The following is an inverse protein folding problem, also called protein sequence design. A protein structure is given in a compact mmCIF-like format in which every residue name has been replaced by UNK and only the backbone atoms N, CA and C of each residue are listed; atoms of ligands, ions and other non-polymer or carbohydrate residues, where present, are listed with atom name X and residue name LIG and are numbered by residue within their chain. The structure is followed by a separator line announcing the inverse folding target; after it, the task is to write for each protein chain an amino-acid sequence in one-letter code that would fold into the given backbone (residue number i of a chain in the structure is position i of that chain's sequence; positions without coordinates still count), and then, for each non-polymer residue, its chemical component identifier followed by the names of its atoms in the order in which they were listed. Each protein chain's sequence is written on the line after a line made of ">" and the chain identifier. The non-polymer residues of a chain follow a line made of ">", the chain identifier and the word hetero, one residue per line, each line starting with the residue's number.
data_IF_269706433061
#
_entry.id   IF_269706433061
#
_cell.length_a   1.000
_cell.length_b   1.000
_cell.length_c   1.000
_cell.angle_alpha   90.00
_cell.angle_beta   90.00
_cell.angle_gamma   90.00
#
_symmetry.space_group_name_H-M   'P 1'
#
loop_
_entity.id
_entity.type
_entity.pdbx_description
1 polymer ?
#
# COMPACT_ATOMS: atom_id res chain seq x y z
N UNK A 1 -11.13 -31.89 18.39
CA UNK A 1 -11.44 -32.42 20.05
C UNK A 1 -11.84 -30.84 20.55
N UNK A 2 -12.88 -30.90 21.68
CA UNK A 2 -13.50 -29.72 22.08
C UNK A 2 -12.51 -29.83 23.05
N UNK A 3 -11.64 -28.93 23.18
CA UNK A 3 -11.33 -28.09 24.81
C UNK A 3 -11.73 -28.01 25.87
N UNK A 4 -11.42 -29.06 26.85
CA UNK A 4 -12.42 -28.75 27.75
C UNK A 4 -11.02 -28.08 28.77
N UNK A 5 -11.50 -27.07 29.35
CA UNK A 5 -10.87 -26.00 30.38
C UNK A 5 -11.65 -26.62 31.63
N UNK A 6 -11.03 -27.38 32.68
CA UNK A 6 -11.40 -27.65 33.90
C UNK A 6 -11.64 -26.74 34.96
N UNK A 7 -12.61 -26.14 35.18
CA UNK A 7 -13.48 -25.50 36.18
C UNK A 7 -12.61 -24.73 37.23
N UNK A 8 -11.27 -24.72 37.01
CA UNK A 8 -10.20 -23.72 38.46
C UNK A 8 -10.32 -22.69 37.42
N UNK A 9 -10.74 -21.50 37.94
CA UNK A 9 -10.21 -20.12 37.46
C UNK A 9 -8.55 -19.85 37.32
N UNK A 10 -8.25 -19.54 36.19
CA UNK A 10 -6.83 -18.62 36.08
C UNK A 10 -6.23 -17.35 36.01
N UNK A 11 -6.66 -16.95 37.41
CA UNK A 11 -6.20 -15.42 37.37
C UNK A 11 -4.93 -14.85 37.09
N UNK A 12 -3.77 -15.72 36.53
CA UNK A 12 -2.67 -15.34 36.90
C UNK A 12 -2.42 -15.54 35.11
N UNK A 13 -3.33 -16.13 34.30
CA UNK A 13 -3.20 -16.17 33.02
C UNK A 13 -3.41 -14.82 32.13
N UNK A 14 -2.64 -14.65 31.45
CA UNK A 14 -2.10 -13.34 30.23
C UNK A 14 -2.51 -13.60 29.53
N UNK A 15 -1.73 -14.70 28.79
CA UNK A 15 -1.64 -15.16 27.57
C UNK A 15 -1.96 -16.50 27.09
N UNK A 16 -3.10 -16.66 26.28
CA UNK A 16 -3.55 -18.37 25.88
C UNK A 16 -3.45 -18.46 24.44
N UNK A 17 -2.66 -19.15 24.13
CA UNK A 17 -2.03 -19.40 22.76
C UNK A 17 -2.47 -21.20 22.44
N UNK A 18 -3.47 -20.95 21.71
CA UNK A 18 -4.09 -21.92 21.11
C UNK A 18 -3.33 -22.35 19.12
N UNK A 19 -3.30 -21.55 18.84
CA UNK A 19 -2.26 -21.51 17.12
C UNK A 19 -2.45 -23.09 16.96
N UNK A 20 -2.28 -22.94 15.54
CA UNK A 20 -2.62 -24.41 14.92
C UNK A 20 -2.64 -25.31 15.47
N UNK A 21 -3.93 -25.45 16.44
CA UNK A 21 -4.55 -26.29 17.27
C UNK A 21 -5.57 -26.59 15.84
N UNK A 22 -5.34 -27.17 14.77
CA UNK A 22 -6.34 -27.43 13.48
C UNK A 22 -7.52 -28.24 13.74
N UNK A 23 -7.29 -29.40 14.84
CA UNK A 23 -8.40 -30.16 15.28
C UNK A 23 -9.48 -29.31 16.36
N UNK A 24 -9.12 -27.99 16.88
CA UNK A 24 -9.89 -27.62 17.81
C UNK A 24 -10.88 -27.03 16.88
N UNK A 25 -12.84 -27.71 17.43
CA UNK A 25 -13.51 -27.58 17.14
C UNK A 25 -14.55 -26.22 17.82
N UNK A 26 -14.34 -26.21 19.15
CA UNK A 26 -14.62 -24.96 19.81
C UNK A 26 -13.90 -25.08 21.36
N UNK A 27 -14.07 -23.55 21.56
CA UNK A 27 -12.98 -22.68 22.49
C UNK A 27 -13.59 -23.40 23.44
N UNK A 28 -13.03 -23.62 25.05
CA UNK A 28 -13.40 -23.68 26.67
C UNK A 28 -14.56 -22.41 26.88
N UNK A 29 -14.91 -22.21 27.96
CA UNK A 29 -15.39 -20.85 28.96
C UNK A 29 -14.07 -20.20 29.15
N UNK A 30 -14.01 -19.18 28.67
CA UNK A 30 -13.13 -17.98 28.64
C UNK A 30 -13.17 -17.26 29.82
N UNK A 31 -14.32 -17.31 30.87
CA UNK A 31 -15.10 -16.98 32.02
C UNK A 31 -13.96 -16.87 33.29
N UNK A 32 -13.19 -18.35 32.82
CA UNK A 32 -12.43 -18.73 33.93
C UNK A 32 -11.17 -17.99 33.98
N UNK A 33 -10.63 -16.82 33.02
CA UNK A 33 -9.68 -16.25 32.43
C UNK A 33 -9.48 -14.80 32.45
N UNK A 34 -10.31 -14.44 33.54
CA UNK A 34 -10.53 -12.63 33.63
C UNK A 34 -9.91 -11.77 33.18
N UNK A 35 -8.16 -12.16 33.62
CA UNK A 35 -6.81 -11.08 33.27
C UNK A 35 -6.12 -11.72 31.96
N UNK A 36 -6.66 -12.05 31.10
CA UNK A 36 -6.41 -12.49 29.69
C UNK A 36 -5.71 -11.13 29.12
N UNK A 37 -4.81 -11.37 28.25
CA UNK A 37 -4.28 -9.69 27.60
C UNK A 37 -4.21 -10.29 26.14
N UNK A 38 -4.32 -11.72 25.54
CA UNK A 38 -3.68 -11.74 24.61
C UNK A 38 -4.22 -13.38 24.22
N UNK A 39 -5.01 -13.39 23.40
CA UNK A 39 -5.69 -14.28 23.04
C UNK A 39 -5.35 -15.17 21.60
N UNK A 40 -4.88 -16.33 21.15
CA UNK A 40 -4.10 -16.54 19.91
C UNK A 40 -4.32 -17.89 19.13
N UNK A 41 -5.27 -17.81 18.53
CA UNK A 41 -5.87 -19.24 17.78
C UNK A 41 -5.63 -19.34 16.21
N UNK A 42 -4.48 -18.21 16.04
CA UNK A 42 -4.18 -18.59 14.76
C UNK A 42 -4.07 -20.11 13.98
N UNK A 43 -4.64 -20.25 12.70
CA UNK A 43 -4.71 -21.37 12.23
C UNK A 43 -5.41 -22.68 12.92
N UNK A 44 -6.24 -22.13 13.80
CA UNK A 44 -7.22 -23.06 13.87
C UNK A 44 -8.48 -23.50 12.93
N UNK A 45 -8.28 -23.96 11.94
CA UNK A 45 -8.84 -24.46 10.73
C UNK A 45 -10.34 -24.87 10.64
N UNK A 46 -10.25 -25.79 11.98
CA UNK A 46 -11.88 -25.98 12.59
C UNK A 46 -12.41 -25.61 13.37
N UNK A 47 -12.21 -24.20 13.60
CA UNK A 47 -12.91 -23.53 14.89
C UNK A 47 -13.81 -22.86 13.85
N UNK A 48 -15.22 -22.64 14.54
CA UNK A 48 -16.52 -22.24 14.07
C UNK A 48 -17.06 -21.08 14.01
N UNK A 49 -16.78 -21.37 15.79
CA UNK A 49 -17.20 -19.54 16.34
C UNK A 49 -16.52 -19.54 17.80
N UNK A 50 -16.43 -18.41 18.05
CA UNK A 50 -16.21 -17.97 19.31
C UNK A 50 -17.32 -17.80 20.22
N UNK A 51 -16.88 -18.51 21.43
CA UNK A 51 -17.69 -18.28 22.65
C UNK A 51 -18.53 -16.94 22.79
N UNK A 52 -19.80 -17.20 23.77
CA UNK A 52 -20.18 -15.88 23.91
C UNK A 52 -19.07 -15.04 25.42
N UNK A 53 -18.61 -16.16 26.19
CA UNK A 53 -17.78 -15.83 27.18
C UNK A 53 -16.30 -15.03 26.58
N UNK A 54 -16.10 -14.81 25.33
CA UNK A 54 -15.12 -13.83 25.42
C UNK A 54 -15.16 -12.59 25.55
N UNK A 55 -16.91 -11.97 25.42
CA UNK A 55 -17.31 -10.87 26.49
C UNK A 55 -16.80 -10.53 27.53
N UNK A 56 -16.35 -11.56 28.81
CA UNK A 56 -15.75 -11.67 30.13
C UNK A 56 -14.67 -11.43 30.00
N UNK A 57 -13.93 -11.27 28.78
CA UNK A 57 -12.59 -11.00 28.82
C UNK A 57 -11.70 -9.72 28.94
N UNK A 58 -12.45 -8.56 29.82
CA UNK A 58 -11.92 -7.05 30.13
C UNK A 58 -10.91 -6.66 30.23
N UNK A 59 -9.92 -7.44 30.02
CA UNK A 59 -8.42 -7.44 29.81
C UNK A 59 -7.42 -7.84 28.29
N UNK A 60 -8.31 -8.30 27.54
CA UNK A 60 -7.88 -8.54 26.23
C UNK A 60 -7.33 -7.09 25.64
N UNK A 61 -6.68 -7.37 25.05
CA UNK A 61 -5.34 -6.26 24.03
C UNK A 61 -5.51 -7.04 22.83
N UNK A 62 -5.03 -8.06 22.98
CA UNK A 62 -4.56 -8.37 21.11
C UNK A 62 -5.93 -9.72 21.37
N UNK A 63 -6.42 -9.72 19.87
CA UNK A 63 -7.01 -11.08 19.20
C UNK A 63 -6.30 -11.81 18.23
N UNK A 64 -5.43 -12.41 17.89
CA UNK A 64 -5.22 -13.34 17.01
C UNK A 64 -5.71 -14.45 16.17
N UNK A 65 -6.72 -14.91 14.94
CA UNK A 65 -7.48 -15.77 14.63
C UNK A 65 -7.03 -16.00 12.89
N UNK A 66 -5.83 -15.35 12.50
CA UNK A 66 -5.32 -14.99 11.15
C UNK A 66 -5.15 -16.95 11.29
N UNK A 67 -5.92 -16.91 9.53
CA UNK A 67 -6.01 -18.70 9.14
C UNK A 67 -7.31 -19.20 9.96
N UNK A 68 -8.15 -18.92 10.31
CA UNK A 68 -9.19 -20.13 10.84
C UNK A 68 -10.17 -20.27 9.48
N UNK A 69 -9.31 -20.53 8.86
CA UNK A 69 -10.81 -20.65 7.80
C UNK A 69 -11.91 -21.02 7.64
N UNK A 70 -12.76 -21.60 8.59
CA UNK A 70 -14.35 -22.17 8.77
C UNK A 70 -14.83 -21.14 10.12
N UNK A 71 -13.83 -19.77 10.63
CA UNK A 71 -14.48 -19.42 11.44
C UNK A 71 -15.30 -18.33 10.80
N UNK A 72 -17.11 -18.30 11.04
CA UNK A 72 -17.99 -17.72 10.44
C UNK A 72 -18.70 -17.18 11.82
N UNK A 73 -18.66 -17.37 13.14
CA UNK A 73 -19.56 -16.79 13.71
C UNK A 73 -18.78 -15.89 15.18
N UNK A 74 -18.55 -14.78 15.03
CA UNK A 74 -17.88 -14.26 16.25
C UNK A 74 -19.44 -13.40 16.82
N UNK A 75 -19.26 -12.96 18.31
CA UNK A 75 -20.13 -12.52 19.29
C UNK A 75 -20.22 -11.42 18.90
N UNK A 76 -21.35 -10.94 18.28
CA UNK A 76 -21.43 -9.10 18.41
C UNK A 76 -21.98 -8.14 19.49
N UNK A 77 -21.50 -7.01 19.54
CA UNK A 77 -22.87 -6.39 20.70
C UNK A 77 -21.90 -6.75 21.69
N UNK A 78 -20.33 -6.79 21.45
CA UNK A 78 -19.59 -6.88 23.04
C UNK A 78 -18.28 -5.54 22.80
N UNK A 79 -18.09 -4.62 24.09
CA UNK A 79 -17.37 -3.76 24.08
C UNK A 79 -15.66 -4.90 25.06
N UNK A 80 -15.39 -4.98 23.99
CA UNK A 80 -13.74 -5.28 24.88
C UNK A 80 -12.99 -3.70 24.99
N UNK A 81 -13.11 -3.12 25.50
CA UNK A 81 -12.60 -2.02 26.09
C UNK A 81 -10.99 -1.56 26.03
N UNK A 82 -10.55 -2.87 26.15
CA UNK A 82 -8.90 -2.50 26.04
C UNK A 82 -8.17 -3.44 25.00
N UNK A 83 -9.17 -3.78 23.93
CA UNK A 83 -8.64 -4.34 22.57
C UNK A 83 -8.24 -3.54 21.09
N UNK A 84 -6.61 -3.75 21.36
CA UNK A 84 -6.50 -2.67 20.60
C UNK A 84 -5.73 -3.45 19.52
N UNK A 85 -5.68 -4.41 19.27
CA UNK A 85 -5.38 -5.27 17.99
C UNK A 85 -6.36 -6.77 18.04
N UNK A 86 -6.66 -6.52 16.45
CA UNK A 86 -8.14 -7.67 16.36
C UNK A 86 -6.87 -8.11 14.77
N UNK A 87 -6.17 -9.13 14.39
CA UNK A 87 -6.16 -10.43 13.13
C UNK A 87 -7.03 -11.41 12.71
N UNK A 88 -7.69 -10.88 11.76
CA UNK A 88 -8.67 -12.46 11.51
C UNK A 88 -8.38 -12.36 10.05
N UNK A 89 -7.37 -11.98 9.53
CA UNK A 89 -6.33 -12.47 7.99
C UNK A 89 -6.97 -13.84 7.20
N UNK A 90 -7.07 -14.12 6.54
CA UNK A 90 -7.27 -15.42 6.15
C UNK A 90 -8.47 -16.40 6.61
N UNK A 91 -9.39 -15.55 7.46
CA UNK A 91 -10.93 -16.71 7.68
C UNK A 91 -12.02 -16.06 6.65
N UNK A 92 -12.01 -17.19 5.63
CA UNK A 92 -12.19 -17.48 4.00
C UNK A 92 -13.89 -17.12 4.16
N UNK A 93 -14.39 -17.65 5.84
CA UNK A 93 -15.65 -17.88 6.32
C UNK A 93 -16.45 -17.04 6.95
N UNK A 94 -16.12 -15.48 7.16
CA UNK A 94 -16.29 -14.16 8.28
C UNK A 94 -16.75 -13.52 7.09
N UNK A 95 -18.13 -13.43 7.18
CA UNK A 95 -19.21 -12.29 6.15
C UNK A 95 -18.42 -11.24 6.51
N UNK A 96 -19.38 -11.05 7.93
CA UNK A 96 -19.09 -9.77 8.21
C UNK A 96 -18.23 -9.12 9.92
N UNK A 97 -17.90 -8.37 10.24
CA UNK A 97 -17.13 -7.86 11.32
C UNK A 97 -17.84 -7.25 12.11
N UNK A 98 -18.19 -8.04 13.38
CA UNK A 98 -19.14 -7.71 14.14
C UNK A 98 -18.61 -6.61 14.93
N UNK A 99 -19.41 -5.46 15.58
CA UNK A 99 -19.28 -4.21 17.14
C UNK A 99 -18.69 -4.91 18.27
N UNK A 100 -17.21 -5.00 18.08
CA UNK A 100 -16.53 -5.99 19.47
C UNK A 100 -15.49 -5.37 20.17
N UNK A 101 -15.07 -3.73 19.96
CA UNK A 101 -14.39 -2.95 19.95
C UNK A 101 -14.67 -1.08 19.88
N UNK A 102 -14.23 -0.48 20.33
CA UNK A 102 -14.17 0.77 19.95
C UNK A 102 -12.66 1.75 19.72
N UNK A 103 -11.79 0.84 20.54
CA UNK A 103 -10.84 1.40 21.18
C UNK A 103 -9.20 0.72 20.53
N UNK A 104 -9.51 -0.07 19.30
CA UNK A 104 -8.82 -0.77 18.08
C UNK A 104 -8.02 0.61 17.77
N UNK A 105 -6.74 -0.06 17.00
CA UNK A 105 -5.79 0.84 16.77
C UNK A 105 -5.11 -0.34 15.57
N UNK A 106 -5.25 -1.47 15.08
CA UNK A 106 -4.97 -1.64 14.15
C UNK A 106 -6.20 -3.43 14.07
N UNK A 107 -6.14 -3.39 12.12
CA UNK A 107 -7.44 -4.47 12.16
C UNK A 107 -7.20 -4.74 10.81
N UNK A 108 -6.88 -6.46 10.51
CA UNK A 108 -6.34 -7.22 9.71
C UNK A 108 -7.61 -8.27 9.47
N UNK A 109 -8.11 -7.62 7.80
CA UNK A 109 -9.38 -8.86 7.68
C UNK A 109 -9.05 -9.06 6.94
N UNK A 110 -7.98 -9.13 5.15
CA UNK A 110 -7.49 -9.31 4.87
C UNK A 110 -8.10 -11.08 3.95
N UNK A 111 -8.26 -11.18 2.93
CA UNK A 111 -8.62 -12.40 2.50
C UNK A 111 -9.85 -13.27 3.57
N UNK A 112 -10.90 -11.99 3.82
CA UNK A 112 -11.77 -12.67 4.07
C UNK A 112 -13.26 -12.58 3.49
N UNK A 113 -14.46 -12.84 3.61
CA UNK A 113 -15.70 -12.94 2.69
C UNK A 113 -16.30 -11.65 3.37
N UNK A 114 -15.42 -10.54 3.81
CA UNK A 114 -16.71 -9.89 4.58
C UNK A 114 -17.56 -9.02 3.66
N UNK A 115 -18.43 -8.95 3.90
CA UNK A 115 -19.21 -8.14 2.74
C UNK A 115 -19.28 -6.38 3.10
N UNK A 116 -19.19 -5.90 4.00
CA UNK A 116 -19.32 -4.35 4.66
C UNK A 116 -18.77 -4.56 5.76
N UNK A 117 -18.01 -3.43 6.75
CA UNK A 117 -17.65 -3.17 7.76
C UNK A 117 -18.82 -2.98 8.72
N UNK A 118 -18.50 -2.72 9.94
CA UNK A 118 -19.71 -2.16 10.56
C UNK A 118 -19.71 -0.43 10.57
N UNK A 119 -20.73 -0.02 10.58
CA UNK A 119 -20.49 1.55 10.65
C UNK A 119 -19.89 2.19 11.85
N UNK A 120 -20.16 1.44 12.86
CA UNK A 120 -19.60 1.59 14.14
C UNK A 120 -17.46 1.70 13.90
N UNK A 121 -17.17 1.47 12.82
CA UNK A 121 -15.74 1.25 12.72
C UNK A 121 -15.32 2.98 12.68
N UNK A 122 -16.19 3.78 12.64
CA UNK A 122 -15.91 5.35 12.41
C UNK A 122 -16.16 5.86 13.91
N UNK A 123 -16.18 5.20 15.13
CA UNK A 123 -16.53 5.44 16.39
C UNK A 123 -14.79 4.83 16.85
N UNK A 124 -14.15 4.00 16.28
CA UNK A 124 -12.69 3.49 16.64
C UNK A 124 -11.89 4.91 16.55
N UNK A 125 -11.71 5.62 17.43
CA UNK A 125 -10.98 6.95 17.23
C UNK A 125 -9.42 6.56 17.21
N UNK A 126 -8.97 5.70 17.41
CA UNK A 126 -7.41 5.21 17.20
C UNK A 126 -6.97 4.43 16.08
N UNK A 127 -7.97 3.40 15.43
CA UNK A 127 -7.59 3.01 14.22
C UNK A 127 -6.89 3.96 13.24
N UNK A 128 -5.88 3.30 13.18
CA UNK A 128 -4.35 3.55 12.14
C UNK A 128 -4.10 2.91 10.99
N UNK A 129 -4.63 1.67 11.27
CA UNK A 129 -4.19 0.59 10.47
C UNK A 129 -5.87 -0.24 9.71
N UNK A 130 -5.82 -0.37 8.82
CA UNK A 130 -7.17 -1.24 7.97
C UNK A 130 -6.22 -2.10 6.88
N UNK A 131 -6.51 -3.13 7.67
CA UNK A 131 -6.34 -4.51 5.61
C UNK A 131 -7.46 -5.20 5.50
N UNK A 132 -8.21 -4.11 4.40
CA UNK A 132 -9.11 -4.94 3.95
C UNK A 132 -8.93 -5.76 2.84
N UNK A 133 -7.35 -6.27 2.40
CA UNK A 133 -7.10 -6.49 0.78
C UNK A 133 -7.75 -8.07 0.56
N UNK A 134 -7.77 -8.38 -0.31
CA UNK A 134 -8.60 -9.96 -0.57
C UNK A 134 -9.98 -9.39 -0.56
N UNK A 135 -10.39 -8.81 0.22
CA UNK A 135 -11.74 -9.06 0.65
C UNK A 135 -12.82 -9.17 -0.74
N UNK A 136 -13.03 -9.81 -1.57
CA UNK A 136 -13.04 -9.87 -2.91
C UNK A 136 -15.15 -9.78 -2.83
N UNK A 137 -16.08 -9.83 -1.48
CA UNK A 137 -17.01 -9.52 -1.55
C UNK A 137 -17.43 -8.39 -1.12
N UNK A 138 -16.32 -7.30 -0.67
CA UNK A 138 -16.49 -5.80 -0.13
C UNK A 138 -17.29 -5.23 -1.23
N UNK A 139 -18.34 -4.28 -0.84
CA UNK A 139 -18.87 -3.55 -2.40
C UNK A 139 -18.97 -2.71 -2.10
N UNK A 140 -18.80 -1.66 -0.84
CA UNK A 140 -18.60 -0.27 -0.58
C UNK A 140 -17.58 -0.52 0.70
N UNK A 141 -16.98 0.77 0.32
CA UNK A 141 -16.62 1.17 1.94
C UNK A 141 -17.09 2.37 2.97
N UNK A 142 -17.27 1.61 4.19
CA UNK A 142 -17.66 2.73 4.85
C UNK A 142 -17.62 3.24 5.76
N UNK A 143 -18.06 4.62 5.94
CA UNK A 143 -17.08 5.67 6.86
C UNK A 143 -16.15 4.73 7.64
N UNK A 144 -15.09 5.51 7.43
CA UNK A 144 -13.50 5.30 8.53
C UNK A 144 -13.51 6.90 9.43
N UNK A 145 -13.16 5.83 10.44
CA UNK A 145 -12.08 7.17 11.50
C UNK A 145 -11.34 8.19 10.61
N UNK A 146 -11.34 9.51 11.16
CA UNK A 146 -10.08 9.92 10.61
C UNK A 146 -9.04 9.84 10.83
N UNK A 147 -8.52 8.86 11.99
CA UNK A 147 -7.49 8.44 12.45
C UNK A 147 -6.80 7.34 11.47
N UNK A 148 -7.24 7.22 10.49
CA UNK A 148 -6.54 6.22 9.56
C UNK A 148 -5.55 6.75 8.75
N UNK A 149 -4.05 6.03 9.28
CA UNK A 149 -3.19 6.33 8.38
C UNK A 149 -2.67 5.22 7.08
N UNK A 150 -2.94 4.26 7.59
CA UNK A 150 -2.75 3.10 6.24
C UNK A 150 -4.25 2.07 6.22
N UNK A 151 -4.40 2.61 5.04
CA UNK A 151 -5.68 1.63 4.22
C UNK A 151 -5.33 0.91 3.23
N UNK A 152 -5.19 -0.39 3.32
CA UNK A 152 -5.01 -1.64 2.37
C UNK A 152 -6.57 -2.08 1.41
N UNK A 153 -6.62 -2.49 0.64
CA UNK A 153 -7.91 -2.07 -0.34
C UNK A 153 -7.49 -3.05 -1.42
N UNK A 154 -6.14 -3.37 -1.84
CA UNK A 154 -6.22 -4.40 -2.57
C UNK A 154 -6.33 -5.86 -3.35
N UNK A 155 -6.84 -5.83 -4.44
CA UNK A 155 -7.60 -7.24 -4.74
C UNK A 155 -8.86 -7.01 -4.22
N UNK A 156 -9.34 -6.28 -4.24
CA UNK A 156 -11.08 -5.99 -3.62
C UNK A 156 -11.59 -5.95 -4.78
N UNK A 157 -13.15 -6.07 -4.95
CA UNK A 157 -13.51 -5.78 -6.19
C UNK A 157 -14.90 -4.47 -6.21
N UNK A 158 -13.87 -3.46 -5.27
CA UNK A 158 -14.58 -1.86 -4.91
C UNK A 158 -14.67 -1.31 -6.48
N UNK A 159 -15.39 -0.23 -6.87
CA UNK A 159 -15.48 -0.05 -8.54
C UNK A 159 -14.83 1.48 -8.32
N UNK A 160 -15.49 2.32 -7.07
CA UNK A 160 -15.55 3.48 -6.57
C UNK A 160 -14.92 3.60 -5.12
N UNK A 161 -14.13 4.78 -4.64
CA UNK A 161 -13.67 4.94 -3.67
C UNK A 161 -14.30 5.94 -2.75
N UNK A 162 -15.03 6.09 -2.20
CA UNK A 162 -15.93 7.28 -1.30
C UNK A 162 -15.10 8.67 -1.76
N UNK A 163 -16.21 9.71 -2.02
CA UNK A 163 -15.72 11.15 -1.63
C UNK A 163 -15.32 11.51 -0.24
N UNK A 164 -15.84 10.60 1.20
CA UNK A 164 -15.15 11.19 2.28
C UNK A 164 -13.85 10.84 2.79
N UNK A 165 -13.26 10.03 1.59
CA UNK A 165 -11.72 9.95 1.87
C UNK A 165 -11.22 10.90 1.82
N UNK A 166 -11.58 12.42 1.21
CA UNK A 166 -10.75 13.52 1.33
C UNK A 166 -10.45 13.96 2.75
N UNK A 167 -11.73 13.46 3.59
CA UNK A 167 -11.81 13.89 4.62
C UNK A 167 -11.01 13.41 6.08
N UNK A 168 -10.23 12.19 5.36
CA UNK A 168 -9.31 11.66 6.24
C UNK A 168 -8.02 12.17 6.18
N UNK A 169 -7.59 13.04 7.00
CA UNK A 169 -6.35 14.09 6.63
C UNK A 169 -5.02 13.76 7.48
N UNK A 170 -5.26 12.74 7.88
CA UNK A 170 -4.19 11.47 8.24
C UNK A 170 -4.14 10.37 7.57
N UNK A 171 -4.63 10.07 6.47
CA UNK A 171 -4.27 8.91 5.64
C UNK A 171 -2.76 9.27 4.77
N UNK A 172 -1.77 8.48 4.77
CA UNK A 172 -0.39 8.47 4.18
C UNK A 172 -0.53 7.48 3.06
N UNK A 173 -1.03 6.43 3.55
CA UNK A 173 -0.71 5.03 2.75
C UNK A 173 -2.43 4.84 2.00
N UNK A 174 -2.31 4.60 0.73
CA UNK A 174 -3.81 3.97 0.40
C UNK A 174 -3.13 2.85 -0.81
N UNK A 175 -3.46 1.73 -0.02
CA UNK A 175 -3.03 0.55 -1.69
C UNK A 175 -4.62 0.07 -1.85
N UNK A 176 -4.52 -0.15 -3.25
CA UNK A 176 -5.42 -0.51 -4.25
C UNK A 176 -5.37 -1.73 -5.26
N UNK A 177 -4.00 -2.12 -5.18
CA UNK A 177 -2.63 -2.51 -6.13
C UNK A 177 -3.89 -4.02 -6.62
N UNK A 178 -4.32 -3.99 -7.70
CA UNK A 178 -5.34 -5.10 -8.26
C UNK A 178 -7.12 -5.13 -8.12
N UNK A 179 -7.33 -3.85 -8.02
CA UNK A 179 -8.63 -3.63 -7.85
C UNK A 179 -9.02 -3.20 -9.02
N UNK A 180 -9.09 -4.39 -10.11
CA UNK A 180 -9.97 -4.96 -11.36
C UNK A 180 -10.79 -4.04 -11.90
N UNK A 181 -11.77 -4.19 -11.00
CA UNK A 181 -13.17 -3.25 -11.37
C UNK A 181 -13.03 -2.04 -10.61
N UNK A 182 -11.93 -1.13 -9.96
CA UNK A 182 -12.09 0.58 -9.91
C UNK A 182 -11.83 1.10 -10.83
N UNK A 183 -12.65 2.18 -11.21
CA UNK A 183 -13.35 2.41 -12.40
C UNK A 183 -12.79 4.50 -11.95
N UNK A 184 -12.83 4.80 -11.05
CA UNK A 184 -12.48 6.26 -10.65
C UNK A 184 -11.64 6.19 -9.47
N UNK A 185 -11.01 7.28 -8.87
CA UNK A 185 -10.71 7.72 -7.35
C UNK A 185 -11.12 9.00 -7.45
N UNK A 186 -11.60 9.36 -6.22
CA UNK A 186 -11.77 10.99 -5.49
C UNK A 186 -11.09 11.83 -5.58
N UNK A 187 -11.44 12.76 -5.25
CA UNK A 187 -10.00 14.14 -4.99
C UNK A 187 -9.30 13.10 -3.41
N UNK A 188 -8.03 12.82 -3.28
CA UNK A 188 -7.13 12.69 -2.26
C UNK A 188 -6.86 13.45 -1.16
N UNK A 189 -6.93 12.92 -0.03
CA UNK A 189 -6.25 14.25 1.44
C UNK A 189 -5.11 14.35 0.64
N UNK A 190 -4.65 15.57 1.49
CA UNK A 190 -3.19 16.59 1.58
C UNK A 190 -2.32 15.62 1.88
N UNK A 191 -2.61 14.83 2.82
CA UNK A 191 -1.61 14.36 3.95
C UNK A 191 -0.94 13.30 3.12
N UNK A 192 -1.65 12.35 2.04
CA UNK A 192 -1.12 11.01 1.11
C UNK A 192 -0.03 11.06 0.50
N UNK A 193 0.59 10.45 1.25
CA UNK A 193 2.85 10.37 0.93
C UNK A 193 2.52 9.05 -0.20
N UNK A 194 1.53 8.01 -0.08
CA UNK A 194 1.62 6.68 -1.01
C UNK A 194 0.40 6.49 -1.72
N UNK A 195 0.65 6.27 -2.75
CA UNK A 195 -0.78 5.51 -3.43
C UNK A 195 -0.47 4.07 -4.51
N UNK A 196 -0.23 3.22 -3.73
CA UNK A 196 -0.56 2.27 -5.14
C UNK A 196 -2.16 1.28 -5.41
N UNK A 197 -1.80 2.12 -6.81
CA UNK A 197 -2.74 1.54 -7.83
C UNK A 197 -2.36 0.22 -8.79
N UNK A 198 -1.44 -0.43 -8.32
CA UNK A 198 -0.79 -1.03 -9.42
C UNK A 198 -1.95 -1.93 -10.06
N UNK A 199 -2.11 -2.88 -11.31
CA UNK A 199 -2.81 -3.53 -12.01
C UNK A 199 -4.01 -2.90 -11.74
N UNK A 200 -4.70 -2.19 -11.33
CA UNK A 200 -6.17 -1.76 -11.46
C UNK A 200 -6.64 -1.43 -12.73
N UNK A 201 -6.95 -2.59 -13.84
CA UNK A 201 -7.25 -2.61 -15.21
C UNK A 201 -8.65 -1.81 -15.82
N UNK A 202 -9.51 -1.55 -15.12
CA UNK A 202 -10.00 -0.39 -15.07
C UNK A 202 -10.37 1.08 -14.71
N UNK A 203 -9.45 1.03 -14.21
CA UNK A 203 -8.90 2.61 -13.71
C UNK A 203 -8.61 3.30 -15.32
N UNK A 204 -10.05 4.51 -14.79
CA UNK A 204 -10.26 5.12 -15.89
C UNK A 204 -9.65 6.83 -15.59
N UNK A 205 -10.11 6.96 -14.32
CA UNK A 205 -10.57 8.88 -13.59
C UNK A 205 -9.39 8.75 -12.48
N UNK A 206 -8.39 9.79 -12.27
CA UNK A 206 -8.25 10.08 -10.95
C UNK A 206 -8.17 11.05 -10.94
N UNK A 207 -9.04 11.88 -9.75
CA UNK A 207 -9.14 13.18 -9.56
C UNK A 207 -7.98 14.00 -8.41
N UNK A 208 -7.87 14.94 -9.23
CA UNK A 208 -6.80 15.90 -8.65
C UNK A 208 -7.51 17.39 -7.87
N UNK A 209 -6.80 18.21 -6.99
CA UNK A 209 -5.04 17.91 -6.58
C UNK A 209 -4.74 16.86 -5.53
N UNK A 210 -3.64 16.25 -5.66
CA UNK A 210 -3.10 15.25 -4.43
C UNK A 210 -1.50 16.71 -4.14
N UNK A 211 -2.04 17.77 -3.31
CA UNK A 211 -1.40 18.80 -3.16
C UNK A 211 0.28 18.23 -2.44
N UNK A 212 0.69 16.72 -2.54
CA UNK A 212 1.94 16.42 -1.71
C UNK A 212 3.04 16.05 -2.46
N UNK A 213 3.72 16.76 -2.71
CA UNK A 213 5.02 16.79 -4.26
C UNK A 213 5.63 15.54 -3.49
N UNK A 214 5.61 14.92 -2.38
CA UNK A 214 6.85 13.91 -2.34
C UNK A 214 6.07 12.71 -2.57
N UNK A 215 4.82 12.54 -2.79
CA UNK A 215 4.01 11.58 -3.08
C UNK A 215 4.36 10.55 -3.87
N UNK A 216 4.60 9.16 -3.72
CA UNK A 216 4.77 7.83 -4.39
C UNK A 216 3.71 6.93 -5.11
N UNK A 217 3.09 7.62 -6.84
CA UNK A 217 2.23 7.53 -7.31
C UNK A 217 2.77 6.06 -8.24
N UNK A 218 1.86 4.95 -7.77
CA UNK A 218 2.39 3.70 -8.35
C UNK A 218 1.00 3.27 -9.14
N UNK A 219 1.00 3.27 -10.66
CA UNK A 219 -0.32 3.47 -11.48
C UNK A 219 0.11 2.41 -12.59
N UNK A 220 1.09 1.52 -12.23
CA UNK A 220 1.55 0.75 -13.42
C UNK A 220 0.47 -0.72 -14.07
N UNK A 221 0.52 -0.64 -15.38
CA UNK A 221 -0.75 -1.54 -15.48
C UNK A 221 -1.57 -0.89 -15.55
N UNK A 222 -2.05 0.15 -15.39
CA UNK A 222 -3.73 0.84 -15.79
C UNK A 222 -3.96 1.37 -16.40
N UNK A 223 -3.81 0.55 -17.86
CA UNK A 223 -4.29 1.22 -19.31
C UNK A 223 -5.18 1.33 -19.88
N UNK A 224 -6.02 2.11 -19.27
CA UNK A 224 -7.24 2.55 -19.04
C UNK A 224 -7.26 3.36 -18.66
N UNK A 225 -5.92 4.30 -17.98
CA UNK A 225 -6.08 5.69 -17.98
C UNK A 225 -6.39 6.90 -18.67
N UNK A 226 -7.45 7.54 -18.16
CA UNK A 226 -7.18 8.94 -19.42
C UNK A 226 -6.44 9.47 -19.90
N UNK A 227 -6.61 10.43 -21.34
CA UNK A 227 -5.26 11.36 -21.84
C UNK A 227 -5.30 12.49 -20.75
N UNK A 228 -6.51 12.80 -20.04
CA UNK A 228 -5.96 13.72 -19.01
C UNK A 228 -5.92 13.18 -18.01
N UNK A 229 -5.67 12.35 -17.01
CA UNK A 229 -5.48 11.90 -15.65
C UNK A 229 -4.02 11.88 -15.91
N UNK A 230 -3.06 11.55 -17.16
CA UNK A 230 -1.86 11.19 -17.81
C UNK A 230 -1.61 12.32 -17.40
N UNK A 231 -1.80 13.46 -18.10
CA UNK A 231 -1.13 14.39 -18.36
C UNK A 231 -1.04 15.31 -16.87
N UNK A 232 -2.20 15.11 -16.19
CA UNK A 232 -1.93 15.97 -15.00
C UNK A 232 -0.79 15.30 -14.30
N UNK A 233 -0.68 13.79 -14.10
CA UNK A 233 0.62 13.46 -13.51
C UNK A 233 1.51 13.91 -14.31
N UNK A 234 2.22 13.87 -15.50
CA UNK A 234 3.29 14.85 -16.06
C UNK A 234 3.22 15.79 -16.06
N UNK A 235 2.68 16.66 -15.68
CA UNK A 235 2.94 17.84 -15.56
C UNK A 235 2.99 18.22 -14.02
N UNK A 236 3.01 17.33 -12.94
CA UNK A 236 3.15 17.44 -11.76
C UNK A 236 4.55 17.94 -11.46
N UNK A 237 4.92 18.46 -10.39
CA UNK A 237 6.48 18.35 -9.85
C UNK A 237 6.37 17.47 -9.01
N UNK A 238 7.69 16.78 -8.65
CA UNK A 238 8.13 15.98 -7.52
C UNK A 238 8.98 16.72 -6.96
N UNK A 239 9.43 16.20 -5.74
CA UNK A 239 9.98 16.44 -4.94
C UNK A 239 10.41 15.79 -4.17
N UNK A 240 11.88 15.44 -3.67
CA UNK A 240 12.56 14.61 -2.55
C UNK A 240 12.53 13.21 -2.77
N UNK A 241 11.96 12.08 -2.08
CA UNK A 241 11.56 10.90 -3.04
C UNK A 241 10.33 10.60 -3.21
N UNK A 242 9.87 11.68 -4.25
CA UNK A 242 8.37 11.99 -4.56
C UNK A 242 8.58 10.99 -6.17
N UNK A 243 7.78 9.88 -6.42
CA UNK A 243 7.65 9.66 -8.27
C UNK A 243 6.51 9.35 -8.55
N UNK A 244 6.45 9.31 -9.77
CA UNK A 244 5.68 8.14 -10.46
C UNK A 244 5.57 7.63 -10.96
N UNK A 245 4.98 6.16 -11.41
CA UNK A 245 4.92 5.12 -12.89
C UNK A 245 3.55 4.90 -12.85
N UNK A 246 3.32 5.27 -13.96
CA UNK A 246 2.18 4.73 -15.17
C UNK A 246 2.36 4.64 -16.36
N UNK A 247 1.67 4.05 -17.31
CA UNK A 247 1.67 3.38 -18.29
C UNK A 247 1.58 4.45 -19.62
N UNK A 248 2.83 4.31 -20.19
CA UNK A 248 3.05 5.06 -21.30
C UNK A 248 4.18 4.43 -22.53
N UNK A 249 3.84 5.35 -23.76
CA UNK A 249 4.62 4.30 -25.02
C UNK A 249 5.87 5.68 -25.68
N UNK A 250 5.74 6.89 -25.20
CA UNK A 250 5.81 7.87 -25.49
C UNK A 250 6.90 9.27 -24.21
N UNK A 251 7.91 9.80 -24.66
CA UNK A 251 8.44 10.61 -23.85
C UNK A 251 7.81 11.76 -23.98
N UNK A 252 7.16 12.26 -22.79
CA UNK A 252 6.80 13.68 -22.92
C UNK A 252 7.46 14.66 -23.45
N UNK A 253 6.23 15.94 -23.75
CA UNK A 253 7.23 16.59 -24.24
C UNK A 253 7.95 17.69 -23.59
N UNK A 254 7.43 17.59 -22.18
CA UNK A 254 7.49 18.55 -20.72
C UNK A 254 9.20 18.19 -20.68
N UNK A 255 9.79 16.87 -21.09
CA UNK A 255 11.14 16.18 -21.20
C UNK A 255 11.94 16.90 -22.48
N UNK A 256 12.27 18.02 -22.00
CA UNK A 256 13.25 18.53 -23.39
C UNK A 256 14.15 18.00 -23.78
N UNK A 257 15.00 17.83 -22.74
CA UNK A 257 16.53 16.86 -22.41
C UNK A 257 16.21 15.68 -23.39
N UNK A 258 16.09 14.70 -24.49
CA UNK A 258 16.01 13.16 -24.21
C UNK A 258 16.97 12.97 -25.21
N UNK A 259 17.03 11.18 -24.92
CA UNK A 259 17.94 10.82 -25.72
C UNK A 259 17.15 9.02 -25.63
N UNK A 260 17.99 8.02 -26.76
CA UNK A 260 17.09 7.51 -26.95
C UNK A 260 18.48 5.81 -25.67
N UNK A 261 17.94 5.16 -25.24
CA UNK A 261 18.48 4.47 -24.18
C UNK A 261 18.78 4.89 -22.82
N UNK A 262 19.53 4.41 -21.86
CA UNK A 262 19.19 4.94 -20.74
C UNK A 262 20.82 5.98 -20.33
N UNK A 263 20.84 7.13 -20.75
CA UNK A 263 21.84 7.47 -20.77
C UNK A 263 22.09 9.26 -21.63
N UNK A 264 21.84 10.33 -20.92
CA UNK A 264 21.97 11.56 -21.29
C UNK A 264 22.99 12.69 -21.27
N UNK A 265 23.68 13.79 -21.72
CA UNK A 265 24.35 14.32 -21.81
C UNK A 265 23.49 15.89 -21.19
N UNK A 266 23.18 16.45 -20.64
CA UNK A 266 22.93 17.95 -20.67
C UNK A 266 24.15 19.08 -20.70
N UNK A 267 23.39 20.20 -21.56
CA UNK A 267 24.83 21.15 -21.21
C UNK A 267 23.57 22.25 -20.19
N UNK A 268 24.01 22.23 -19.09
CA UNK A 268 23.44 23.07 -18.10
C UNK A 268 24.19 24.69 -17.85
N UNK A 269 24.00 25.31 -18.84
CA UNK A 269 24.16 26.63 -18.76
C UNK A 269 23.61 27.41 -17.49
N UNK A 270 23.20 26.96 -16.96
CA UNK A 270 22.11 27.54 -15.55
C UNK A 270 22.40 26.71 -14.20
N UNK A 271 22.59 27.72 -13.44
CA UNK A 271 22.98 26.87 -11.71
C UNK A 271 21.79 26.25 -11.04
N UNK A 272 21.01 25.77 -12.24
CA UNK A 272 19.90 25.05 -11.65
C UNK A 272 20.23 23.63 -10.91
N UNK A 273 19.93 23.29 -9.31
CA UNK A 273 20.15 22.52 -8.85
C UNK A 273 19.36 21.30 -8.95
N UNK A 274 17.86 21.98 -9.73
CA UNK A 274 17.01 20.75 -9.39
C UNK A 274 16.39 20.02 -11.01
N UNK A 275 16.74 18.88 -11.05
CA UNK A 275 16.03 17.92 -12.04
C UNK A 275 14.81 17.53 -12.09
N UNK A 276 14.24 17.00 -13.07
CA UNK A 276 13.24 15.90 -12.96
C UNK A 276 13.60 15.24 -14.29
N UNK A 277 13.37 13.78 -13.43
CA UNK A 277 13.66 12.92 -15.04
C UNK A 277 12.42 11.54 -14.80
N UNK A 278 12.52 11.23 -16.52
CA UNK A 278 11.05 10.88 -16.85
C UNK A 278 12.27 9.38 -17.53
N UNK A 279 12.09 8.54 -17.25
CA UNK A 279 12.42 7.10 -18.26
C UNK A 279 11.38 5.99 -19.13
N UNK A 280 11.67 5.81 -19.58
CA UNK A 280 10.76 4.86 -20.42
C UNK A 280 11.08 3.24 -20.59
N UNK A 281 10.65 2.68 -19.86
CA UNK A 281 10.95 1.50 -19.13
C UNK A 281 9.86 0.33 -20.13
N UNK A 282 10.46 -0.91 -20.57
CA UNK A 282 9.73 -1.54 -21.42
C UNK A 282 9.85 -3.14 -20.45
N UNK A 283 8.99 -4.12 -20.50
CA UNK A 283 9.25 -5.38 -20.21
C UNK A 283 10.23 -5.98 -20.88
N UNK A 284 10.95 -6.91 -19.65
CA UNK A 284 12.10 -8.63 -20.12
C UNK A 284 11.49 -9.49 -20.34
N UNK A 285 11.49 -10.34 -21.65
CA UNK A 285 11.10 -11.59 -21.61
C UNK A 285 11.27 -12.34 -19.93
N UNK A 286 12.14 -12.31 -19.45
CA UNK A 286 12.39 -12.94 -18.40
C UNK A 286 12.45 -13.00 -17.11
N UNK A 287 11.47 -11.66 -16.89
CA UNK A 287 10.88 -11.00 -15.71
C UNK A 287 10.47 -11.80 -14.55
N UNK A 288 10.69 -13.27 -14.63
CA UNK A 288 10.12 -13.75 -13.76
C UNK A 288 11.00 -15.02 -12.89
N UNK A 289 12.42 -14.46 -13.07
CA UNK A 289 13.06 -15.95 -12.80
C UNK A 289 13.44 -15.38 -10.89
N UNK A 290 13.06 -14.60 -10.53
CA UNK A 290 13.47 -14.08 -9.07
C UNK A 290 12.52 -13.49 -8.42
N UNK A 291 12.61 -13.74 -7.37
CA UNK A 291 11.70 -13.29 -5.69
C UNK A 291 11.78 -11.63 -5.97
N UNK A 292 11.70 -11.10 -6.90
CA UNK A 292 12.08 -9.72 -7.07
C UNK A 292 10.53 -9.26 -6.98
N UNK A 293 9.79 -8.31 -5.69
CA UNK A 293 8.30 -7.88 -5.70
C UNK A 293 8.68 -6.62 -6.22
N UNK A 294 9.29 -5.48 -7.08
CA UNK A 294 9.81 -4.52 -6.58
C UNK A 294 10.39 -4.12 -8.26
N UNK A 295 10.37 -2.88 -9.41
CA UNK A 295 10.82 -2.73 -10.05
C UNK A 295 12.02 -1.94 -9.04
N UNK A 296 13.48 -1.83 -8.95
CA UNK A 296 14.83 -0.70 -9.01
C UNK A 296 14.83 -0.03 -9.80
N UNK A 297 14.63 1.41 -9.95
CA UNK A 297 15.35 2.40 -10.76
C UNK A 297 16.50 2.84 -10.11
N UNK A 298 17.62 3.04 -10.77
CA UNK A 298 18.87 3.92 -10.29
C UNK A 298 19.06 4.96 -11.01
N UNK A 299 19.86 6.17 -10.55
CA UNK A 299 20.43 6.98 -11.11
C UNK A 299 21.59 7.84 -10.82
N UNK A 300 22.35 7.63 -11.93
CA UNK A 300 23.90 7.98 -11.11
C UNK A 300 23.71 9.78 -11.94
N UNK A 301 24.44 10.45 -11.21
CA UNK A 301 25.02 11.65 -11.95
C UNK A 301 26.30 11.80 -12.02
N UNK A 302 26.62 12.15 -13.48
CA UNK A 302 28.22 11.85 -13.75
C UNK A 302 28.89 13.64 -14.31
N UNK A 303 29.89 13.98 -13.66
CA UNK A 303 30.55 15.56 -13.89
C UNK A 303 31.62 14.86 -14.81
N UNK A 304 32.01 15.55 -15.31
CA UNK A 304 33.27 16.51 -16.62
C UNK A 304 34.48 15.58 -15.97
N UNK A 305 34.73 16.53 -15.02
CA UNK A 305 35.34 15.74 -13.81
C UNK A 305 35.95 14.28 -13.57
N UNK A 306 34.67 13.06 -14.00
CA UNK A 306 34.80 11.93 -14.09
C UNK A 306 33.90 11.93 -12.28
N UNK A 307 33.98 12.79 -11.61
CA UNK A 307 33.32 12.78 -10.35
C UNK A 307 31.54 12.08 -10.42
N UNK A 308 31.28 11.81 -9.76
CA UNK A 308 29.76 10.49 -9.32
C UNK A 308 29.34 10.71 -8.39
N UNK A 309 27.79 10.82 -8.28
CA UNK A 309 26.85 10.20 -7.39
C UNK A 309 25.94 9.51 -8.12
N UNK A 310 25.37 8.87 -6.66
CA UNK A 310 23.96 7.94 -6.89
C UNK A 310 22.84 8.62 -6.05
N UNK A 311 21.93 8.78 -6.81
CA UNK A 311 20.60 9.00 -6.01
C UNK A 311 19.60 7.61 -5.38
N UNK A 312 19.10 7.91 -4.44
CA UNK A 312 17.83 7.49 -3.87
C UNK A 312 17.34 6.49 -5.12
N UNK A 313 17.70 5.02 -4.62
CA UNK A 313 16.87 4.06 -6.12
C UNK A 313 15.37 4.22 -5.63
N UNK A 314 14.37 4.51 -6.82
CA UNK A 314 12.88 4.82 -6.98
C UNK A 314 12.69 3.07 -6.87
N UNK A 315 12.02 2.86 -6.41
CA UNK A 315 11.08 1.76 -5.85
C UNK A 315 9.35 1.57 -6.26
N UNK A 316 9.49 0.78 -7.55
CA UNK A 316 7.95 0.70 -8.18
C UNK A 316 7.49 -0.63 -7.53
N UNK A 317 7.01 -0.62 -6.76
CA UNK A 317 6.17 -2.06 -6.15
C UNK A 317 5.58 -2.61 -6.40
N UNK A 318 5.59 -4.35 -6.99
CA UNK A 318 4.58 -5.13 -7.75
C UNK A 318 3.78 -5.56 -6.62
N UNK A 319 2.45 -5.91 -6.99
CA UNK A 319 1.65 -6.60 -6.25
C UNK A 319 1.86 -8.46 -6.15
N UNK A 320 1.96 -8.91 -4.79
CA UNK A 320 2.30 -10.33 -4.79
C UNK A 320 2.27 -11.43 -5.82
N UNK A 321 1.43 -11.37 -6.83
CA UNK A 321 0.84 -11.83 -8.04
C UNK A 321 0.79 -11.40 -9.10
N UNK A 322 1.43 -9.95 -9.44
CA UNK A 322 1.39 -9.53 -10.31
C UNK A 322 2.52 -9.69 -11.64
N UNK A 323 2.67 -9.73 -12.70
CA UNK A 323 3.32 -10.59 -13.53
C UNK A 323 4.28 -9.54 -14.11
N UNK A 324 4.88 -8.38 -13.27
CA UNK A 324 5.57 -7.48 -13.15
C UNK A 324 5.01 -5.93 -14.36
N UNK A 325 5.57 -5.28 -14.48
CA UNK A 325 5.35 -4.27 -16.18
C UNK A 325 4.73 -5.02 -17.06
N UNK A 326 3.69 -4.50 -17.88
CA UNK A 326 3.31 -5.64 -19.02
C UNK A 326 3.66 -5.20 -20.33
N UNK A 327 3.75 -3.91 -20.44
CA UNK A 327 4.37 -3.15 -21.52
C UNK A 327 4.40 -1.45 -20.98
N UNK A 328 5.49 -0.71 -21.85
CA UNK A 328 5.99 0.14 -21.37
C UNK A 328 5.19 1.04 -20.60
N UNK A 329 5.86 1.62 -19.84
CA UNK A 329 5.99 2.28 -18.53
C UNK A 329 6.50 3.97 -18.75
N UNK A 330 6.16 5.02 -17.96
CA UNK A 330 6.75 6.32 -17.69
C UNK A 330 7.04 6.42 -16.03
N UNK A 331 8.08 6.01 -15.71
CA UNK A 331 8.36 6.58 -14.48
C UNK A 331 9.37 8.01 -14.23
N UNK A 332 9.16 8.79 -14.02
CA UNK A 332 8.77 10.06 -13.26
C UNK A 332 9.42 10.26 -12.41
N UNK A 333 10.82 10.65 -11.67
CA UNK A 333 11.51 11.24 -10.32
C UNK A 333 11.96 12.23 -9.99
N UNK A 334 12.32 13.11 -9.26
CA UNK A 334 12.85 14.29 -8.89
C UNK A 334 14.51 13.69 -8.38
N UNK A 335 14.72 14.60 -8.88
CA UNK A 335 16.45 14.82 -9.17
C UNK A 335 17.34 16.14 -8.61
N UNK A 336 17.47 16.03 -7.31
CA UNK A 336 18.62 17.08 -6.75
C UNK A 336 20.08 17.13 -6.45
N UNK A 337 20.74 18.00 -7.24
CA UNK A 337 22.36 18.10 -6.77
C UNK A 337 22.68 18.85 -5.73
N UNK A 338 23.56 18.70 -4.87
CA UNK A 338 24.12 19.73 -4.27
C UNK A 338 24.45 20.81 -4.19
N UNK A 339 23.63 22.26 -3.84
CA UNK A 339 23.87 23.23 -4.40
C UNK A 339 25.78 23.67 -4.49
N UNK A 340 26.73 23.38 -3.17
CA UNK A 340 27.64 23.72 -3.12
C UNK A 340 28.47 22.81 -4.33
N UNK A 341 28.21 21.56 -4.80
CA UNK A 341 29.02 21.00 -5.81
C UNK A 341 28.81 21.21 -7.44
N UNK A 342 27.90 21.74 -7.31
CA UNK A 342 27.32 22.51 -9.28
C UNK A 342 28.03 23.02 -10.20
N UNK A 343 28.91 24.09 -9.35
CA UNK A 343 29.66 24.90 -9.94
C UNK A 343 30.97 24.96 -9.87
N UNK A 344 31.24 23.83 -9.00
CA UNK A 344 32.50 23.23 -8.47
C UNK A 344 33.19 21.85 -9.17
N UNK A 345 32.27 21.07 -9.45
CA UNK A 345 32.23 19.84 -9.81
C UNK A 345 31.90 19.38 -11.33
N UNK A 346 30.52 19.88 -11.28
CA UNK A 346 30.19 19.58 -12.72
C UNK A 346 29.71 20.16 -14.09
N UNK A 347 30.47 21.72 -14.03
CA UNK A 347 30.99 22.59 -14.92
C UNK A 347 29.84 22.78 -15.84
N UNK A 348 29.68 22.94 -17.08
CA UNK A 348 28.39 22.87 -18.12
C UNK A 348 28.09 21.96 -18.48
N UNK A 349 28.44 20.48 -18.11
CA UNK A 349 27.88 19.38 -18.92
C UNK A 349 27.94 18.37 -17.52
N UNK A 350 26.65 17.60 -17.32
CA UNK A 350 26.17 16.85 -16.83
C UNK A 350 25.31 15.90 -17.75
N UNK A 351 26.49 14.41 -17.70
CA UNK A 351 25.74 13.30 -17.83
C UNK A 351 24.60 12.44 -16.96
N UNK A 352 23.30 12.23 -17.46
CA UNK A 352 22.69 11.04 -16.35
C UNK A 352 22.82 9.85 -16.78
N UNK A 353 23.14 8.86 -16.11
CA UNK A 353 22.77 7.54 -16.44
C UNK A 353 21.60 6.81 -15.39
N UNK A 354 20.81 5.96 -16.57
CA UNK A 354 19.69 5.62 -15.69
C UNK A 354 19.93 3.85 -15.66
N UNK A 355 20.13 3.05 -15.08
CA UNK A 355 19.54 1.93 -14.81
C UNK A 355 19.00 1.03 -14.20
N UNK A 356 18.28 -0.40 -13.94
CA UNK A 356 17.36 -1.23 -13.77
C UNK A 356 18.18 -2.15 -12.88
N UNK A 357 17.69 -2.06 -11.68
CA UNK A 357 18.70 -3.18 -11.00
C UNK A 357 18.22 -4.90 -11.41
N UNK A 358 18.95 -5.69 -11.44
CA UNK A 358 18.92 -7.15 -12.27
C UNK A 358 18.52 -7.46 -13.65
N UNK A 359 18.44 -6.37 -14.38
CA UNK A 359 17.92 -6.20 -15.62
C UNK A 359 16.26 -6.57 -15.30
N UNK A 360 15.80 -5.83 -14.67
CA UNK A 360 14.18 -6.48 -14.30
C UNK A 360 13.01 -5.34 -15.34
N UNK A 361 13.71 -4.26 -16.16
CA UNK A 361 12.91 -3.85 -16.95
C UNK A 361 14.63 -3.12 -18.13
N UNK A 362 14.60 -3.20 -19.02
CA UNK A 362 14.37 -2.31 -20.21
C UNK A 362 14.78 -0.82 -20.34
N UNK A 363 15.48 -0.03 -19.86
CA UNK A 363 15.26 1.84 -20.30
C UNK A 363 15.29 2.04 -21.92
N UNK A 364 14.54 1.97 -22.33
CA UNK A 364 14.63 2.35 -23.93
C UNK A 364 14.58 3.87 -24.57
N UNK A 365 14.27 4.71 -24.00
CA UNK A 365 14.39 6.11 -23.65
C UNK A 365 14.37 7.16 -22.52
N UNK A 366 15.31 7.72 -22.30
CA UNK A 366 15.26 8.42 -20.89
C UNK A 366 15.07 10.15 -21.31
N UNK A 367 14.91 10.92 -20.85
CA UNK A 367 14.22 12.66 -20.13
C UNK A 367 14.29 12.90 -18.95
N UNK A 368 14.88 14.40 -19.15
CA UNK A 368 15.17 15.45 -17.97
C UNK A 368 14.72 16.29 -18.18
N UNK A 369 13.74 17.29 -17.59
CA UNK A 369 13.63 18.58 -17.76
C UNK A 369 14.51 19.54 -16.23
N UNK A 370 14.66 20.66 -16.56
CA UNK A 370 15.10 21.83 -15.44
C UNK A 370 13.99 22.49 -15.42
N UNK A 371 14.46 22.42 -13.79
CA UNK A 371 13.57 22.85 -12.94
C UNK A 371 14.13 24.65 -12.27
N UNK A 372 13.12 25.25 -13.08
CA UNK A 372 13.95 26.85 -12.06
C UNK A 372 13.76 26.95 -10.85
N UNK A 373 14.14 27.33 -9.98
CA UNK A 373 14.32 27.81 -8.14
C UNK A 373 13.26 28.49 -7.83
#
# INVERSE_FOLDING_TARGET
>A
KKLSLCIQPLPSLKTMNLSRSTRLKELPDLSNAPNLETLELGYCENLVELPPSIANLHRLKELWMQSCINLEIIPSQINLAFLERVNMAGCLRLRSFPDISTNMRQLFLSGTAVEEVPSSISMCSRLWYLDLSRCINLKTLTNLPESIVWLNLSYTDIKEIPDYILGLHGLQHLILSGCRKLESLPELPGSLTFLMAGDCGSLERVTFPLHSPNAQLNLTNCFKLSGEARRQMIQRSFLDDGFACLPGTVMPREFHHRARGNSLTIRALSASSRFEACVLISPHQHQHTREDIYLELRCRIVAKSGWSIYKQPVYVAHPSESPGIRAEHLCMFHLELPEEEICVKFGSEILFEFSSRFDSCEITECGVRILSH
#
